data_IF_162439053511
#
_entry.id   IF_162439053511
#
_cell.length_a   1.000
_cell.length_b   1.000
_cell.length_c   1.000
_cell.angle_alpha   90.00
_cell.angle_beta   90.00
_cell.angle_gamma   90.00
#
_symmetry.space_group_name_H-M   'P 1'
#
loop_
_entity.id
_entity.type
_entity.pdbx_description
1 polymer ?
#
# COMPACT_ATOMS: atom_id res chain seq x y z
N UNK A 1 -35.87 -43.08 11.25
CA UNK A 1 -34.40 -42.18 10.80
C UNK A 1 -35.10 -40.85 10.79
N UNK A 2 -34.25 -40.19 12.21
CA UNK A 2 -34.75 -38.84 12.36
C UNK A 2 -33.64 -37.70 11.95
N UNK A 3 -33.68 -37.20 11.14
CA UNK A 3 -32.57 -36.45 10.10
C UNK A 3 -32.18 -34.86 11.47
N UNK A 4 -31.38 -34.96 11.58
CA UNK A 4 -31.08 -33.44 12.90
C UNK A 4 -30.41 -32.66 11.87
N UNK A 5 -31.23 -31.16 11.38
CA UNK A 5 -30.84 -30.29 10.64
C UNK A 5 -29.98 -29.73 11.70
N UNK A 6 -28.99 -29.15 11.23
CA UNK A 6 -27.59 -28.32 11.96
C UNK A 6 -28.16 -27.06 11.29
N UNK A 7 -28.21 -26.10 12.17
CA UNK A 7 -28.66 -24.90 11.96
C UNK A 7 -27.35 -24.35 12.43
N UNK A 8 -26.87 -23.69 11.44
CA UNK A 8 -25.26 -23.06 11.13
C UNK A 8 -25.37 -21.51 11.92
N UNK A 9 -24.94 -21.50 13.10
CA UNK A 9 -24.98 -19.93 13.55
C UNK A 9 -24.31 -18.82 12.71
N UNK A 10 -24.61 -17.74 13.11
CA UNK A 10 -23.81 -16.75 11.81
C UNK A 10 -22.53 -16.43 12.88
N UNK A 11 -21.44 -16.49 11.79
CA UNK A 11 -20.42 -16.39 12.54
C UNK A 11 -20.19 -14.85 12.97
N UNK A 12 -20.26 -14.45 13.98
CA UNK A 12 -19.43 -13.26 14.22
C UNK A 12 -18.46 -12.81 13.08
N UNK A 13 -18.27 -11.36 12.54
CA UNK A 13 -17.36 -10.69 12.07
C UNK A 13 -16.23 -10.25 12.83
N UNK A 14 -15.27 -10.98 13.23
CA UNK A 14 -14.08 -11.03 13.69
C UNK A 14 -14.15 -9.28 13.88
N UNK A 15 -13.93 -8.28 14.58
CA UNK A 15 -13.22 -6.97 14.92
C UNK A 15 -12.29 -6.95 14.17
N UNK A 16 -12.68 -6.26 13.09
CA UNK A 16 -11.29 -6.06 12.31
C UNK A 16 -9.98 -5.19 13.04
N UNK A 17 -8.89 -5.63 13.46
CA UNK A 17 -7.60 -4.53 13.54
C UNK A 17 -7.40 -3.76 12.77
N UNK A 18 -7.48 -2.15 12.78
CA UNK A 18 -6.55 -1.49 12.09
C UNK A 18 -5.10 -0.57 12.86
N UNK A 19 -4.38 -1.12 12.10
CA UNK A 19 -2.82 -0.31 12.31
C UNK A 19 -2.69 1.18 11.56
N UNK A 20 -3.48 1.42 10.31
CA UNK A 20 -3.86 2.41 10.03
C UNK A 20 -4.42 3.93 10.26
N UNK A 21 -4.15 5.10 10.31
CA UNK A 21 -4.94 5.76 10.90
C UNK A 21 -6.45 6.17 9.68
N UNK A 22 -7.11 6.37 10.92
CA UNK A 22 -9.05 6.11 10.33
C UNK A 22 -8.72 7.40 8.57
N UNK A 23 -8.17 8.27 8.27
CA UNK A 23 -8.00 9.19 7.33
C UNK A 23 -6.62 9.35 7.58
N UNK A 24 -6.20 10.12 6.18
CA UNK A 24 -5.17 10.25 5.33
C UNK A 24 -4.00 9.39 5.42
N UNK A 25 -4.43 7.67 5.29
CA UNK A 25 -3.42 6.86 5.20
C UNK A 25 -2.08 6.84 4.11
N UNK A 26 -2.80 7.46 2.45
CA UNK A 26 -1.71 8.22 2.23
C UNK A 26 -0.82 8.91 2.33
N UNK A 27 -0.86 9.63 3.08
CA UNK A 27 0.05 10.46 3.91
C UNK A 27 0.83 9.77 4.91
N UNK A 28 -0.29 9.00 5.21
CA UNK A 28 0.92 8.18 6.35
C UNK A 28 1.60 7.31 5.96
N UNK A 29 1.48 7.10 4.50
CA UNK A 29 2.48 5.93 3.82
C UNK A 29 3.82 6.19 3.43
N UNK A 30 4.11 7.78 3.77
CA UNK A 30 4.94 8.23 3.16
C UNK A 30 6.44 8.51 4.20
N UNK A 31 6.02 8.51 5.36
CA UNK A 31 6.97 8.00 6.37
C UNK A 31 6.82 6.41 6.79
N UNK A 32 5.85 5.63 6.98
CA UNK A 32 5.87 4.82 7.35
C UNK A 32 5.71 3.39 5.71
N UNK A 33 5.79 3.44 4.94
CA UNK A 33 6.17 2.33 3.74
C UNK A 33 7.09 1.99 3.51
N UNK A 34 7.55 0.74 3.93
CA UNK A 34 8.61 0.10 3.43
C UNK A 34 8.91 -0.23 2.07
N UNK A 35 9.87 0.88 1.61
CA UNK A 35 10.42 0.72 0.18
C UNK A 35 10.89 -0.37 -0.29
N UNK A 36 11.67 -1.32 0.80
CA UNK A 36 12.56 -2.45 0.41
C UNK A 36 11.82 -3.48 0.47
N UNK A 37 10.51 -3.60 0.43
CA UNK A 37 9.07 -4.79 0.29
C UNK A 37 8.62 -4.56 -1.09
N UNK A 38 9.14 -3.70 -1.95
CA UNK A 38 8.84 -3.62 -3.48
C UNK A 38 10.20 -3.42 -4.27
N UNK A 39 9.81 -4.08 -5.58
CA UNK A 39 10.91 -3.65 -6.13
C UNK A 39 10.57 -2.19 -7.35
N UNK A 40 11.56 -1.45 -7.27
CA UNK A 40 11.36 0.01 -7.84
C UNK A 40 12.90 0.61 -8.21
N UNK A 41 12.70 1.29 -8.67
CA UNK A 41 14.01 2.15 -9.58
C UNK A 41 14.79 2.78 -7.75
N UNK A 42 13.63 2.82 -6.46
CA UNK A 42 15.12 3.32 -5.33
C UNK A 42 15.90 2.41 -5.20
N UNK A 43 16.63 1.10 -5.61
CA UNK A 43 16.96 0.19 -5.61
C UNK A 43 16.85 -0.89 -4.33
N UNK A 44 18.07 -1.50 -4.49
CA UNK A 44 17.99 -2.48 -2.80
C UNK A 44 18.08 -1.67 -1.46
N UNK A 45 16.76 -1.20 -0.77
CA UNK A 45 17.30 -0.51 0.59
C UNK A 45 17.30 -1.09 1.86
N UNK A 46 19.17 -1.57 1.72
CA UNK A 46 19.65 -2.19 3.14
C UNK A 46 19.57 -1.81 4.85
N UNK A 47 19.31 -0.45 4.68
CA UNK A 47 19.41 0.24 5.90
C UNK A 47 17.92 0.98 6.41
N UNK A 48 18.08 1.33 7.50
CA UNK A 48 16.78 1.63 8.48
C UNK A 48 16.50 2.93 7.78
N UNK A 49 17.65 3.62 7.28
CA UNK A 49 17.74 4.95 7.00
C UNK A 49 17.25 5.68 5.45
N UNK A 50 16.66 4.28 4.95
CA UNK A 50 16.82 4.29 3.65
C UNK A 50 15.48 3.44 2.77
N UNK A 51 14.73 3.22 4.19
CA UNK A 51 13.22 2.45 3.90
C UNK A 51 12.15 3.32 3.62
N UNK A 52 12.39 4.48 3.62
CA UNK A 52 10.62 5.19 3.47
C UNK A 52 10.53 6.27 2.56
N UNK A 53 9.68 7.09 1.96
CA UNK A 53 9.75 8.30 1.36
C UNK A 53 10.66 9.14 2.04
N UNK A 54 9.89 9.49 3.61
CA UNK A 54 10.57 10.93 4.34
C UNK A 54 11.80 10.32 4.41
N UNK A 55 12.46 9.03 4.46
CA UNK A 55 14.05 8.90 5.02
C UNK A 55 14.79 9.09 3.70
N UNK A 56 14.37 9.24 2.67
CA UNK A 56 14.89 9.51 0.96
C UNK A 56 15.18 10.95 0.97
N UNK A 57 14.28 12.21 1.95
CA UNK A 57 14.32 13.31 1.79
C UNK A 57 13.19 13.51 0.58
N UNK A 58 12.19 12.42 0.19
CA UNK A 58 11.11 13.23 -0.72
C UNK A 58 10.13 13.38 -0.35
N UNK A 59 9.71 14.80 -0.61
CA UNK A 59 8.88 15.53 0.18
C UNK A 59 7.99 15.48 -0.94
N UNK A 60 5.97 15.11 -0.86
CA UNK A 60 5.14 15.08 -2.11
C UNK A 60 4.72 16.51 -2.46
N UNK A 61 4.55 16.56 -4.07
CA UNK A 61 4.59 17.68 -4.71
C UNK A 61 2.83 17.75 -4.90
N UNK A 62 2.00 16.53 -4.18
CA UNK A 62 0.27 16.82 -4.06
C UNK A 62 0.09 15.85 -3.13
N UNK A 63 -0.77 15.75 -2.24
CA UNK A 63 -1.23 15.30 -0.91
C UNK A 63 -2.87 15.46 -1.22
N UNK A 64 -3.53 14.23 -1.22
CA UNK A 64 -4.84 13.94 -1.34
C UNK A 64 -5.66 13.11 0.20
N UNK A 65 -6.55 12.80 0.16
CA UNK A 65 -6.82 11.87 1.22
C UNK A 65 -6.23 10.31 0.82
N UNK A 66 -6.46 9.98 -0.65
CA UNK A 66 -6.39 8.84 -1.03
C UNK A 66 -5.19 8.94 -1.89
N UNK A 67 -4.61 9.67 -2.30
CA UNK A 67 -3.11 9.71 -3.49
C UNK A 67 -2.00 11.03 -2.88
N UNK A 68 -0.63 10.75 -3.15
CA UNK A 68 0.09 11.58 -2.99
C UNK A 68 1.35 11.04 -3.87
N UNK A 69 1.31 12.42 -4.32
CA UNK A 69 2.83 11.97 -5.66
C UNK A 69 4.31 13.08 -5.37
N UNK A 70 5.02 12.61 -5.89
CA UNK A 70 6.46 13.08 -5.84
C UNK A 70 6.66 13.21 -7.32
N UNK A 71 6.37 14.25 -7.63
CA UNK A 71 6.70 15.08 -8.88
C UNK A 71 8.18 15.59 -8.75
N UNK A 72 9.18 14.97 -9.12
CA UNK A 72 10.59 15.51 -9.34
C UNK A 72 10.91 15.77 -10.81
N UNK A 73 11.98 16.60 -11.21
CA UNK A 73 12.68 16.77 -12.63
C UNK A 73 12.74 15.36 -13.68
N UNK A 74 12.88 14.27 -12.68
CA UNK A 74 13.69 13.07 -13.39
C UNK A 74 12.64 11.92 -13.35
N UNK A 75 11.69 11.62 -12.21
CA UNK A 75 11.04 11.03 -11.84
C UNK A 75 9.73 11.51 -11.43
N UNK A 76 8.79 10.63 -11.47
CA UNK A 76 7.29 10.36 -10.86
C UNK A 76 6.90 9.51 -10.60
N UNK A 77 6.91 9.94 -8.77
CA UNK A 77 6.08 8.28 -7.93
C UNK A 77 4.82 8.92 -7.57
N UNK A 78 3.82 8.13 -7.53
CA UNK A 78 2.57 8.34 -6.72
C UNK A 78 2.05 6.95 -6.05
N UNK A 79 1.45 6.92 -4.58
CA UNK A 79 1.01 5.75 -4.35
C UNK A 79 -0.50 6.70 -4.11
N UNK A 80 -1.65 5.88 -4.69
CA UNK A 80 -3.44 5.93 -4.74
C UNK A 80 -3.83 4.68 -3.49
N UNK A 81 -4.48 4.91 -2.74
CA UNK A 81 -5.05 4.06 -1.95
C UNK A 81 -6.23 3.62 -2.62
N UNK A 82 -7.01 2.95 -2.96
CA UNK A 82 -8.04 2.19 -3.83
C UNK A 82 -8.79 1.52 -2.89
N UNK A 83 -8.35 0.63 -2.13
CA UNK A 83 -9.06 0.01 -0.90
C UNK A 83 -8.43 -0.12 0.38
N UNK A 84 -9.30 -0.44 1.06
CA UNK A 84 -8.92 -1.04 2.49
C UNK A 84 -9.97 -1.95 3.32
N UNK A 85 -9.43 -2.82 4.03
CA UNK A 85 -9.85 -3.86 4.72
C UNK A 85 -9.70 -5.23 4.88
N UNK A 86 -9.91 -5.93 5.60
CA UNK A 86 -8.99 -7.25 5.93
C UNK A 86 -9.01 -8.30 4.45
N UNK A 87 -8.40 -7.96 3.43
CA UNK A 87 -8.18 -8.39 2.36
C UNK A 87 -7.47 -9.37 2.20
N UNK A 88 -6.12 -10.27 3.24
CA UNK A 88 -5.85 -11.17 3.26
C UNK A 88 -6.31 -12.38 3.82
N UNK A 89 -7.42 -11.84 4.72
CA UNK A 89 -8.33 -13.13 5.57
C UNK A 89 -7.55 -13.28 7.08
N UNK A 90 -6.73 -12.41 7.40
CA UNK A 90 -5.63 -12.94 9.13
C UNK A 90 -6.51 -12.08 9.68
N UNK A 91 -7.84 -10.77 9.32
CA UNK A 91 -8.34 -10.22 10.79
C UNK A 91 -7.56 -8.78 10.98
N UNK A 92 -6.58 -8.66 10.21
CA UNK A 92 -5.73 -7.48 10.10
C UNK A 92 -6.34 -5.96 8.88
N UNK A 93 -6.49 -5.43 9.21
CA UNK A 93 -6.43 -3.83 7.69
C UNK A 93 -5.24 -4.02 6.65
N UNK A 94 -5.54 -4.23 6.15
CA UNK A 94 -4.85 -4.20 4.69
C UNK A 94 -5.25 -3.22 3.54
N UNK A 95 -4.40 -2.52 2.93
CA UNK A 95 -4.43 -1.09 1.93
C UNK A 95 -4.39 -2.16 0.91
N UNK A 96 -5.33 -1.90 -0.28
CA UNK A 96 -4.76 -1.88 -1.49
C UNK A 96 -4.24 -0.78 -1.95
N UNK A 97 -3.12 -0.75 -2.83
CA UNK A 97 -1.95 0.87 -3.03
C UNK A 97 -1.91 0.98 -4.41
N UNK A 98 -2.24 1.46 -5.30
CA UNK A 98 -1.30 1.61 -6.48
C UNK A 98 -0.14 2.37 -6.53
N UNK A 99 1.15 1.85 -6.81
CA UNK A 99 2.18 2.65 -6.72
C UNK A 99 2.55 2.70 -8.34
N UNK A 100 3.28 4.12 -8.75
CA UNK A 100 3.49 4.26 -9.93
C UNK A 100 5.51 4.94 -9.49
N UNK A 101 5.79 4.28 -10.35
CA UNK A 101 7.16 4.66 -10.59
C UNK A 101 7.56 4.85 -12.04
N UNK A 102 7.97 6.06 -12.80
CA UNK A 102 8.06 6.59 -14.02
C UNK A 102 9.48 7.66 -13.66
N UNK A 103 10.28 7.06 -15.35
CA UNK A 103 11.20 8.09 -15.77
C UNK A 103 10.45 9.34 -16.80
N UNK A 104 10.52 10.37 -16.34
CA UNK A 104 10.23 11.42 -16.90
C UNK A 104 10.81 11.87 -18.41
N UNK A 105 12.33 11.01 -18.64
CA UNK A 105 12.92 11.45 -19.58
C UNK A 105 13.50 9.77 -20.42
N UNK A 106 12.45 8.63 -19.79
CA UNK A 106 13.53 7.31 -19.86
C UNK A 106 12.47 6.71 -20.26
N UNK A 107 12.53 5.73 -21.15
CA UNK A 107 11.13 4.48 -21.38
C UNK A 107 11.17 3.46 -20.06
N UNK A 108 11.45 3.97 -18.49
CA UNK A 108 11.28 3.52 -17.54
C UNK A 108 9.50 3.62 -17.18
N UNK A 109 8.61 3.07 -16.97
CA UNK A 109 7.64 3.21 -17.11
C UNK A 109 6.69 2.10 -15.78
N UNK A 110 6.75 1.99 -14.32
CA UNK A 110 6.24 0.84 -13.81
C UNK A 110 4.88 0.93 -12.83
N UNK A 111 3.80 0.73 -12.88
CA UNK A 111 2.61 0.76 -12.10
C UNK A 111 2.70 -0.96 -11.73
N UNK A 112 2.13 -0.77 -10.16
CA UNK A 112 1.91 -2.23 -9.66
C UNK A 112 1.20 -1.73 -8.54
N UNK A 113 -0.22 -2.92 -8.37
CA UNK A 113 -0.95 -2.76 -7.15
C UNK A 113 -0.47 -3.75 -6.55
N UNK A 114 -0.02 -2.64 -5.07
CA UNK A 114 0.12 -4.08 -3.65
C UNK A 114 -1.01 -4.11 -2.91
N UNK A 115 -0.73 -5.13 -2.12
CA UNK A 115 -1.34 -5.47 -1.01
C UNK A 115 -0.84 -4.99 0.47
N UNK A 116 -0.75 -3.95 0.87
CA UNK A 116 0.21 -3.53 2.03
C UNK A 116 -0.54 -3.66 3.25
N UNK A 117 0.40 -4.22 4.35
CA UNK A 117 -0.64 -4.60 5.26
C UNK A 117 0.51 -3.75 6.79
N UNK A 118 0.29 -4.04 7.79
CA UNK A 118 0.92 -3.22 9.06
C UNK A 118 0.35 -3.85 10.47
N UNK A 119 1.10 -4.17 10.85
CA UNK A 119 1.13 -5.76 12.04
C UNK A 119 1.22 -4.92 13.35
N UNK A 120 2.08 -3.72 13.49
CA UNK A 120 1.77 -2.88 14.63
C UNK A 120 1.86 -1.54 14.81
N UNK A 121 1.42 -0.54 15.25
CA UNK A 121 1.97 0.59 15.29
C UNK A 121 3.64 1.40 15.88
N UNK A 122 4.50 0.12 15.89
CA UNK A 122 5.99 0.48 15.63
C UNK A 122 6.67 0.08 14.12
N UNK A 123 5.88 -0.81 13.54
CA UNK A 123 6.03 -1.88 12.15
C UNK A 123 5.95 -0.44 11.38
N UNK A 124 6.67 -0.95 10.13
CA UNK A 124 6.82 -0.38 8.52
C UNK A 124 5.42 -0.70 8.54
N UNK A 125 5.00 -0.35 7.48
CA UNK A 125 3.61 -1.25 6.51
C UNK A 125 4.48 -1.49 5.61
N UNK A 126 4.41 -2.66 4.60
CA UNK A 126 4.76 -3.90 3.90
C UNK A 126 4.14 -4.19 2.96
N UNK A 127 4.26 -4.26 1.81
CA UNK A 127 3.75 -4.89 0.53
C UNK A 127 4.12 -6.33 0.87
N UNK A 128 2.72 -7.25 0.49
CA UNK A 128 2.47 -8.96 0.68
C UNK A 128 2.45 -9.16 -0.81
N UNK A 129 1.93 -8.27 -1.09
CA UNK A 129 1.76 -9.10 -2.70
C UNK A 129 2.03 -7.62 -4.24
N UNK A 130 2.29 -8.11 -5.28
CA UNK A 130 2.55 -7.23 -6.16
C UNK A 130 1.61 -7.07 -7.70
N UNK A 131 0.69 -7.43 -7.61
CA UNK A 131 -0.39 -7.95 -8.78
C UNK A 131 -1.58 -7.89 -8.86
N UNK A 132 -2.02 -6.97 -9.19
CA UNK A 132 -3.59 -6.90 -10.18
C UNK A 132 -4.08 -6.07 -10.80
N UNK A 133 -5.15 -6.29 -11.45
CA UNK A 133 -5.82 -5.51 -12.68
C UNK A 133 -6.59 -4.29 -11.42
N UNK A 134 -6.03 -3.28 -11.89
CA UNK A 134 -6.62 -1.41 -10.92
C UNK A 134 -6.18 -0.86 -10.67
N UNK A 135 -4.64 -0.95 -11.18
CA UNK A 135 -3.64 0.30 -10.92
C UNK A 135 -3.88 1.22 -12.68
N UNK A 136 -4.91 0.71 -12.97
CA UNK A 136 -4.45 1.14 -14.70
C UNK A 136 -5.14 2.51 -14.82
N UNK A 137 -3.90 3.54 -14.34
CA UNK A 137 -4.43 4.54 -14.77
C UNK A 137 -2.84 5.31 -15.26
N UNK A 138 -2.54 6.08 -16.96
CA UNK A 138 -1.79 6.87 -17.69
C UNK A 138 -0.94 5.93 -18.67
N UNK A 139 -2.21 5.08 -19.25
CA UNK A 139 -1.56 4.75 -20.92
C UNK A 139 -1.95 6.15 -21.69
N UNK A 140 -1.48 7.29 -21.56
CA UNK A 140 -1.52 8.43 -22.52
C UNK A 140 -0.36 7.81 -23.63
#
# INVERSE_FOLDING_TARGET
MLAAAFVAAPACAADLTSYFPASGAAQFLVANFDLASIRSSFGPRRTLEQRTFASLGLVPTKVTQDEIEFDGADWLYSLKVLRRGDLNGDGIEDLEVCFVDKAKGASYNSQQALLVTRYSDSSLAVALRFAVTGCETFAN
#
